data_IF_664927507923
#
_entry.id   IF_664927507923
#
_cell.length_a   1.000
_cell.length_b   1.000
_cell.length_c   1.000
_cell.angle_alpha   90.00
_cell.angle_beta   90.00
_cell.angle_gamma   90.00
#
_symmetry.space_group_name_H-M   'P 1'
#
loop_
_entity.id
_entity.type
_entity.pdbx_description
1 polymer ?
#
# COMPACT_ATOMS: atom_id res chain seq x y z
N UNK A 1 -9.26 10.39 2.98
CA UNK A 1 -8.31 9.01 2.66
C UNK A 1 -9.14 8.09 2.49
N UNK A 2 -8.47 6.55 2.04
CA UNK A 2 -9.00 5.64 1.38
C UNK A 2 -7.81 4.36 1.29
N UNK A 3 -7.81 3.49 2.29
CA UNK A 3 -6.95 2.49 2.08
C UNK A 3 -7.31 1.31 2.51
N UNK A 4 -7.81 0.65 1.00
CA UNK A 4 -7.87 -0.85 0.83
C UNK A 4 -7.17 -2.18 0.38
N UNK A 5 -7.33 -3.42 -0.06
CA UNK A 5 -6.79 -4.24 -0.27
C UNK A 5 -6.60 -4.20 -1.73
N UNK A 6 -5.97 -4.99 -2.38
CA UNK A 6 -5.66 -5.30 -3.52
C UNK A 6 -6.40 -6.59 -3.78
N UNK A 7 -6.50 -7.28 -5.32
CA UNK A 7 -7.15 -8.95 -5.24
C UNK A 7 -5.55 -9.44 -4.63
N UNK A 8 -4.48 -9.52 -4.54
CA UNK A 8 -3.76 -10.32 -3.58
C UNK A 8 -3.66 -10.12 -2.12
N UNK A 9 -4.32 -9.56 -1.63
CA UNK A 9 -4.98 -8.74 -0.03
C UNK A 9 -3.46 -7.97 0.36
N UNK A 10 -2.65 -6.76 -0.64
CA UNK A 10 -1.61 -6.10 -0.61
C UNK A 10 -2.32 -4.80 -0.35
N UNK A 11 -2.16 -4.49 0.57
CA UNK A 11 -2.70 -2.61 0.84
C UNK A 11 -2.67 -2.04 0.02
N UNK A 12 -3.52 -0.58 -0.31
CA UNK A 12 -3.50 0.52 -1.20
C UNK A 12 -3.26 1.64 -0.62
N UNK A 13 -2.83 2.49 -0.86
CA UNK A 13 -3.54 3.97 -0.13
C UNK A 13 -4.01 4.83 -1.27
N UNK A 14 -5.37 5.79 -0.97
CA UNK A 14 -5.57 6.86 -2.05
C UNK A 14 -6.10 7.86 -1.06
N UNK A 15 -5.46 8.88 -1.95
CA UNK A 15 -5.37 10.09 -0.69
C UNK A 15 -5.84 11.68 -1.82
N UNK A 16 -6.41 12.63 -0.99
CA UNK A 16 -6.24 14.19 -1.74
C UNK A 16 -5.27 14.61 -1.19
N UNK A 17 -4.48 15.29 -1.97
CA UNK A 17 -3.14 16.48 -1.22
C UNK A 17 -3.33 17.08 -2.11
N UNK A 18 -3.14 18.58 -1.49
CA UNK A 18 -2.31 19.36 -2.08
C UNK A 18 -1.54 19.57 -3.34
N UNK A 19 -1.83 20.20 -4.36
CA UNK A 19 -0.63 20.49 -5.21
C UNK A 19 0.06 21.73 -4.94
N UNK A 20 1.14 21.67 -4.18
CA UNK A 20 1.88 22.05 -3.80
C UNK A 20 2.91 23.24 -4.89
N UNK A 21 3.20 22.42 -6.02
CA UNK A 21 4.15 22.46 -6.74
C UNK A 21 3.38 23.42 -8.52
N UNK A 22 2.21 23.80 -8.23
CA UNK A 22 1.92 24.56 -9.60
C UNK A 22 2.80 25.84 -9.59
N UNK A 23 3.55 26.35 -8.59
CA UNK A 23 4.71 27.05 -9.38
C UNK A 23 5.88 26.50 -9.68
N UNK A 24 6.38 25.27 -9.47
CA UNK A 24 7.47 24.62 -9.80
C UNK A 24 7.55 24.13 -10.71
N UNK A 25 6.55 23.08 -11.13
CA UNK A 25 6.51 22.31 -11.81
C UNK A 25 6.12 22.80 -13.36
N UNK A 26 6.29 22.93 -14.56
CA UNK A 26 5.91 23.67 -15.92
C UNK A 26 4.70 23.49 -16.52
N UNK A 27 4.28 21.87 -16.13
CA UNK A 27 3.19 21.46 -16.56
C UNK A 27 1.81 21.74 -16.06
N UNK A 28 2.20 21.81 -14.67
CA UNK A 28 0.61 22.15 -13.76
C UNK A 28 0.39 23.83 -14.19
N UNK A 29 1.76 24.12 -14.11
CA UNK A 29 1.56 25.98 -14.10
C UNK A 29 0.91 26.33 -15.24
N UNK A 30 0.69 25.58 -16.22
CA UNK A 30 0.26 26.08 -17.58
C UNK A 30 -1.31 25.42 -17.89
N UNK A 31 -1.16 24.17 -16.97
CA UNK A 31 -2.75 23.55 -16.95
C UNK A 31 -3.93 24.24 -17.01
N UNK A 32 -4.77 24.31 -17.60
CA UNK A 32 -5.88 25.36 -17.78
C UNK A 32 -5.91 27.03 -18.07
N UNK A 33 -4.59 27.34 -18.78
CA UNK A 33 -4.20 28.26 -19.24
C UNK A 33 -5.08 28.77 -21.05
N UNK A 34 -6.00 27.61 -21.35
CA UNK A 34 -6.55 27.60 -22.31
C UNK A 34 -7.93 27.44 -21.42
N UNK A 35 -9.16 28.09 -22.20
CA UNK A 35 -10.44 27.45 -22.41
C UNK A 35 -10.85 26.41 -22.73
N UNK A 36 -11.75 25.26 -22.20
CA UNK A 36 -12.31 24.11 -22.44
C UNK A 36 -11.27 22.84 -22.37
N UNK A 37 -10.23 22.53 -21.74
CA UNK A 37 -9.52 21.70 -21.39
C UNK A 37 -10.07 20.44 -21.14
N UNK A 38 -9.77 18.99 -21.99
CA UNK A 38 -10.61 17.90 -22.07
C UNK A 38 -9.74 17.05 -20.83
N UNK A 39 -8.18 17.52 -20.91
CA UNK A 39 -7.52 16.58 -20.65
C UNK A 39 -7.29 16.85 -19.30
N UNK A 40 -6.27 15.69 -18.37
CA UNK A 40 -5.99 15.81 -16.92
C UNK A 40 -4.47 15.69 -16.43
N UNK A 41 -3.87 15.98 -15.61
CA UNK A 41 -2.63 15.74 -15.54
C UNK A 41 -2.35 14.34 -15.20
N UNK A 42 -1.93 13.24 -15.29
CA UNK A 42 -1.81 12.10 -14.62
C UNK A 42 -1.11 11.09 -15.44
N UNK A 43 0.23 11.75 -15.49
CA UNK A 43 1.41 11.32 -15.85
C UNK A 43 1.63 10.78 -17.43
N UNK A 44 0.91 10.76 -17.99
CA UNK A 44 0.11 10.51 -19.20
C UNK A 44 0.19 11.60 -20.28
N UNK A 45 1.74 11.98 -20.87
CA UNK A 45 1.93 12.66 -21.84
C UNK A 45 1.36 14.23 -21.66
N UNK A 46 1.23 13.98 -20.35
CA UNK A 46 1.25 15.47 -19.59
C UNK A 46 2.12 16.16 -20.63
N UNK A 47 3.54 16.69 -20.62
CA UNK A 47 4.01 17.70 -21.38
C UNK A 47 3.98 17.98 -23.04
N UNK A 48 2.77 17.07 -23.67
CA UNK A 48 2.25 17.54 -24.97
C UNK A 48 1.04 18.16 -24.40
N UNK A 49 0.16 17.54 -23.84
CA UNK A 49 -1.03 18.01 -23.37
C UNK A 49 -1.30 19.83 -23.09
N UNK A 50 -0.08 19.88 -22.29
CA UNK A 50 0.08 20.75 -21.81
C UNK A 50 0.82 21.88 -22.87
N UNK A 51 1.63 21.54 -23.77
CA UNK A 51 2.23 22.60 -24.94
C UNK A 51 0.79 22.41 -25.92
N UNK A 52 -0.09 21.61 -26.06
CA UNK A 52 -1.23 21.92 -26.79
C UNK A 52 -2.39 22.54 -26.28
N UNK A 53 -2.38 22.71 -24.81
CA UNK A 53 -3.59 23.62 -24.22
C UNK A 53 -4.58 23.05 -23.35
N UNK A 54 -4.36 21.83 -23.64
CA UNK A 54 -5.79 20.74 -23.92
C UNK A 54 -5.68 20.62 -22.26
N UNK A 55 -4.88 20.65 -21.43
CA UNK A 55 -4.66 20.54 -19.68
C UNK A 55 -5.98 21.24 -18.98
N UNK A 56 -6.90 20.21 -18.16
CA UNK A 56 -7.70 21.09 -17.42
C UNK A 56 -6.95 22.18 -16.19
N UNK A 57 -7.65 22.62 -15.79
CA UNK A 57 -7.35 23.43 -14.28
C UNK A 57 -7.01 22.38 -13.42
N UNK A 58 -5.73 22.37 -12.78
CA UNK A 58 -5.79 21.69 -11.56
C UNK A 58 -6.35 21.98 -10.25
N UNK A 59 -6.87 22.79 -9.97
CA UNK A 59 -7.76 23.58 -8.90
C UNK A 59 -6.58 23.14 -7.76
N UNK A 60 -5.38 23.51 -7.65
CA UNK A 60 -4.97 23.47 -6.37
C UNK A 60 -4.22 21.85 -5.79
N UNK A 61 -5.57 21.10 -6.20
CA UNK A 61 -5.01 19.83 -5.68
C UNK A 61 -4.91 18.51 -6.61
N UNK A 62 -4.73 17.71 -6.11
CA UNK A 62 -4.58 15.91 -6.61
C UNK A 62 -5.22 14.80 -5.94
N UNK A 63 -5.41 13.97 -6.66
CA UNK A 63 -5.75 12.56 -5.77
C UNK A 63 -4.17 11.79 -6.34
N UNK A 64 -3.98 11.20 -5.20
CA UNK A 64 -2.65 10.13 -5.06
C UNK A 64 -3.20 9.17 -4.96
N UNK A 65 -2.28 8.14 -4.99
CA UNK A 65 -2.77 6.45 -5.37
C UNK A 65 -1.20 5.89 -4.71
N UNK A 66 -0.99 5.31 -3.95
CA UNK A 66 0.76 4.19 -3.28
C UNK A 66 0.05 2.75 -3.17
N UNK A 67 0.56 2.13 -4.24
CA UNK A 67 0.12 0.14 -4.59
C UNK A 67 1.61 -0.64 -4.80
N UNK A 68 1.28 -1.63 -4.66
CA UNK A 68 2.25 -2.48 -5.75
C UNK A 68 1.52 -2.87 -6.65
N UNK A 69 2.82 -3.31 -7.46
CA UNK A 69 2.71 -3.61 -9.21
C UNK A 69 1.83 -4.60 -9.14
N UNK A 70 0.96 -4.61 -10.57
CA UNK A 70 -0.05 -5.86 -10.38
C UNK A 70 -0.16 -7.13 -10.09
N UNK A 71 0.93 -7.65 -10.78
CA UNK A 71 1.35 -9.10 -10.71
C UNK A 71 1.51 -9.73 -9.47
N UNK A 72 1.74 -10.66 -9.27
CA UNK A 72 1.52 -11.37 -7.72
C UNK A 72 2.60 -11.56 -7.76
N UNK A 73 3.04 -11.01 -6.38
CA UNK A 73 5.35 -11.04 -6.15
C UNK A 73 5.61 -9.67 -6.56
N UNK A 74 4.85 -8.63 -7.27
CA UNK A 74 5.58 -7.44 -7.70
C UNK A 74 6.64 -6.99 -6.40
N UNK A 75 7.59 -6.42 -6.93
CA UNK A 75 8.71 -5.78 -5.94
C UNK A 75 8.93 -4.55 -6.38
N UNK A 76 7.66 -3.73 -7.27
CA UNK A 76 7.66 -2.60 -7.64
C UNK A 76 6.46 -1.83 -7.17
N UNK A 77 6.94 -0.72 -6.31
CA UNK A 77 5.96 0.22 -5.80
C UNK A 77 5.89 1.46 -6.71
N UNK A 78 4.36 1.78 -6.78
CA UNK A 78 3.57 2.25 -8.01
C UNK A 78 3.22 3.38 -7.75
N UNK A 79 3.31 4.72 -8.03
CA UNK A 79 2.41 5.91 -7.58
C UNK A 79 1.05 6.59 -8.73
N UNK A 80 0.18 6.49 -8.51
CA UNK A 80 -0.95 7.30 -9.28
C UNK A 80 -1.04 8.80 -8.66
N UNK A 81 -1.34 9.51 -10.24
CA UNK A 81 -1.31 10.95 -9.52
C UNK A 81 -3.20 11.01 -10.98
N UNK A 82 -3.45 12.22 -10.71
CA UNK A 82 -4.99 12.65 -10.72
C UNK A 82 -5.05 14.07 -10.89
N UNK A 83 -5.20 14.99 -11.63
CA UNK A 83 -5.50 16.51 -10.92
C UNK A 83 -6.23 17.24 -12.40
N UNK A 84 -7.63 17.60 -12.32
CA UNK A 84 -8.13 18.07 -10.78
C UNK A 84 -8.75 16.87 -10.19
N UNK A 85 -9.52 16.84 -8.68
CA UNK A 85 -10.17 15.49 -8.52
C UNK A 85 -11.43 15.35 -8.91
N UNK A 86 -11.72 13.68 -8.62
CA UNK A 86 -13.03 13.56 -9.02
C UNK A 86 -13.16 13.08 -10.63
N UNK A 87 -14.65 13.00 -10.89
CA UNK A 87 -14.89 12.48 -12.17
C UNK A 87 -14.78 10.80 -12.62
N UNK A 88 -15.12 10.51 -13.67
CA UNK A 88 -15.29 8.94 -14.47
C UNK A 88 -13.51 8.39 -14.15
N UNK A 89 -12.47 9.67 -14.19
CA UNK A 89 -11.63 9.23 -14.17
C UNK A 89 -10.30 8.80 -12.14
N UNK A 90 -11.59 9.01 -11.85
CA UNK A 90 -10.94 9.23 -10.05
C UNK A 90 -10.53 8.05 -9.64
N UNK A 91 -8.86 8.07 -9.19
CA UNK A 91 -8.18 7.44 -8.06
C UNK A 91 -8.88 6.48 -6.99
N UNK A 92 -10.19 7.22 -6.72
CA UNK A 92 -11.02 6.08 -5.83
C UNK A 92 -11.78 5.56 -6.20
N UNK A 93 -11.65 5.07 -7.64
CA UNK A 93 -12.62 3.82 -8.85
C UNK A 93 -11.77 2.93 -8.94
N UNK A 94 -11.81 1.49 -7.95
CA UNK A 94 -10.81 0.51 -8.86
C UNK A 94 -10.25 0.62 -10.00
N UNK A 95 -10.76 0.96 -10.91
CA UNK A 95 -10.87 0.35 -12.12
C UNK A 95 -10.06 0.99 -12.92
N UNK A 96 -9.56 2.62 -12.14
CA UNK A 96 -8.79 3.33 -12.43
C UNK A 96 -7.15 3.16 -12.06
N UNK A 97 -7.17 1.81 -11.47
CA UNK A 97 -6.10 1.87 -10.91
C UNK A 97 -5.27 0.35 -11.39
N UNK A 98 -6.24 -0.36 -12.09
CA UNK A 98 -6.18 -1.67 -12.94
C UNK A 98 -5.01 -1.68 -13.54
N UNK A 99 -4.38 -2.34 -14.59
CA UNK A 99 -3.33 -2.94 -15.68
C UNK A 99 -4.30 -2.06 -16.88
N UNK A 100 -3.13 -1.31 -17.68
CA UNK A 100 -4.09 -1.32 -18.83
C UNK A 100 -3.93 -2.62 -19.95
N UNK A 101 -3.55 -2.28 -21.24
CA UNK A 101 -3.65 -3.73 -22.20
C UNK A 101 -1.87 -3.76 -21.85
N UNK A 102 -0.87 -2.59 -21.84
CA UNK A 102 0.27 -2.98 -21.36
C UNK A 102 0.68 -3.37 -20.35
N UNK A 103 -0.46 -3.68 -19.38
CA UNK A 103 0.39 -4.51 -17.96
C UNK A 103 0.26 -3.42 -17.11
N UNK A 104 0.66 -1.71 -17.36
CA UNK A 104 1.07 -0.94 -16.87
C UNK A 104 -0.23 -0.43 -15.76
N UNK A 105 -0.27 -0.31 -14.07
CA UNK A 105 -1.63 0.86 -13.67
C UNK A 105 -1.86 1.98 -14.15
N UNK A 106 -3.30 1.94 -14.38
CA UNK A 106 -3.30 3.44 -15.33
C UNK A 106 -3.30 4.42 -14.53
N UNK A 107 -2.57 5.28 -15.10
CA UNK A 107 -2.62 7.10 -14.55
C UNK A 107 -1.69 6.96 -13.31
N UNK A 108 -0.12 5.67 -13.15
CA UNK A 108 0.68 5.40 -12.67
C UNK A 108 2.04 5.87 -13.22
N UNK A 109 3.14 5.41 -11.92
CA UNK A 109 4.52 5.35 -12.71
C UNK A 109 5.37 4.80 -11.52
N UNK A 110 6.20 3.67 -12.11
CA UNK A 110 6.95 3.15 -10.78
C UNK A 110 8.25 4.21 -9.75
N UNK A 111 7.83 3.82 -8.62
CA UNK A 111 8.85 5.17 -7.84
C UNK A 111 9.69 4.38 -7.08
N UNK A 112 9.78 3.12 -6.97
CA UNK A 112 10.93 2.22 -6.15
C UNK A 112 10.74 1.24 -6.64
N UNK A 113 11.86 0.29 -6.84
CA UNK A 113 11.91 -1.13 -7.01
C UNK A 113 12.95 -1.90 -6.12
N UNK A 114 12.65 -2.97 -5.90
CA UNK A 114 12.81 -4.16 -4.73
C UNK A 114 12.30 -3.55 -3.27
N UNK A 115 10.70 -3.35 -3.60
CA UNK A 115 10.46 -3.29 -2.90
C UNK A 115 9.35 -4.14 -1.94
N UNK A 116 9.85 -5.55 -1.59
CA UNK A 116 9.00 -6.82 -1.26
C UNK A 116 7.87 -6.66 -0.35
N UNK A 117 7.37 -5.56 0.14
CA UNK A 117 6.33 -5.45 0.86
C UNK A 117 5.94 -3.81 1.32
N UNK A 118 4.23 -3.53 1.68
CA UNK A 118 4.20 -2.51 1.79
C UNK A 118 2.87 -2.57 3.09
N UNK A 119 2.94 -2.17 3.81
CA UNK A 119 1.84 -1.95 4.91
C UNK A 119 1.41 -0.36 5.49
N UNK A 120 -0.03 -0.18 5.94
CA UNK A 120 -0.48 1.07 6.57
C UNK A 120 -0.90 -0.06 7.58
N UNK A 121 -0.64 0.82 9.13
CA UNK A 121 -1.14 0.79 9.86
C UNK A 121 -2.15 2.28 10.53
N UNK A 122 -3.46 2.07 10.63
CA UNK A 122 -3.90 3.42 11.08
C UNK A 122 -4.23 3.54 12.58
N UNK A 123 -4.28 4.34 13.46
CA UNK A 123 -4.77 4.75 14.94
C UNK A 123 -5.53 6.14 14.37
N UNK A 124 -6.92 6.25 14.75
CA UNK A 124 -8.13 7.38 14.99
C UNK A 124 -8.87 7.47 16.35
N UNK A 125 -8.97 8.45 17.04
CA UNK A 125 -10.38 8.60 17.90
C UNK A 125 -9.81 7.90 19.19
N UNK A 126 -10.14 6.83 19.69
CA UNK A 126 -10.02 6.00 20.81
C UNK A 126 -9.00 4.45 20.59
N UNK A 127 -8.84 4.55 19.25
CA UNK A 127 -7.28 3.36 18.81
C UNK A 127 -6.18 3.89 19.58
N UNK A 128 -6.70 4.71 20.70
CA UNK A 128 -5.37 5.48 21.15
C UNK A 128 -5.38 4.84 22.50
N UNK A 129 -6.81 4.75 23.16
CA UNK A 129 -7.18 4.51 24.43
C UNK A 129 -7.06 2.69 24.49
N UNK A 130 -7.31 2.51 25.98
CA UNK A 130 -7.60 0.86 26.30
C UNK A 130 -8.71 0.94 26.63
N UNK A 131 -9.47 -0.33 25.66
CA UNK A 131 -10.67 -0.86 25.69
C UNK A 131 -10.58 -2.16 27.06
N UNK A 132 -11.47 -2.44 28.31
CA UNK A 132 -11.32 -3.05 29.41
C UNK A 132 -9.90 -3.11 29.39
N UNK A 133 -9.17 -2.30 29.44
CA UNK A 133 -7.28 -2.16 29.97
C UNK A 133 -6.60 -3.32 29.18
N UNK A 134 -7.06 -3.14 27.57
CA UNK A 134 -6.15 -3.30 26.68
C UNK A 134 -6.23 -2.17 25.65
N UNK A 135 -4.61 -2.49 24.92
CA UNK A 135 -4.48 -1.67 23.82
C UNK A 135 -5.20 -1.66 22.36
N UNK A 136 -5.80 -0.92 22.20
CA UNK A 136 -6.37 -1.29 20.61
C UNK A 136 -5.05 -1.22 19.71
N UNK A 137 -5.60 -2.81 18.80
CA UNK A 137 -4.41 -2.61 17.34
C UNK A 137 -4.55 -2.02 16.70
N UNK A 138 -3.72 -1.06 15.01
CA UNK A 138 -3.52 -0.09 14.43
C UNK A 138 -4.76 -0.97 13.53
N UNK A 139 -5.56 -0.40 12.31
CA UNK A 139 -6.25 -1.01 11.29
C UNK A 139 -5.09 -1.24 10.13
N UNK A 140 -5.35 -2.16 9.66
CA UNK A 140 -4.34 -2.09 8.15
C UNK A 140 -5.37 -1.92 7.32
N UNK A 141 -6.35 -0.69 7.61
CA UNK A 141 -7.27 0.07 6.27
C UNK A 141 -7.97 1.14 7.13
N UNK A 142 -8.70 2.03 6.00
CA UNK A 142 -9.30 3.23 6.48
C UNK A 142 -9.89 3.75 5.52
N UNK A 143 -11.19 3.87 5.64
CA UNK A 143 -11.91 5.25 4.56
C UNK A 143 -12.68 5.74 5.14
N UNK A 144 -12.01 7.00 5.40
CA UNK A 144 -12.59 8.69 5.45
C UNK A 144 -13.82 8.68 5.19
N UNK A 145 -14.37 8.67 4.18
CA UNK A 145 -16.15 8.70 3.70
C UNK A 145 -17.20 7.43 4.77
N UNK A 146 -16.48 6.57 5.35
CA UNK A 146 -17.09 5.67 6.21
C UNK A 146 -18.45 4.92 5.19
N UNK A 147 -17.88 5.13 3.61
CA UNK A 147 -18.96 4.61 2.72
C UNK A 147 -18.65 4.00 1.53
N UNK A 148 -17.58 3.55 1.35
CA UNK A 148 -17.06 2.86 0.32
C UNK A 148 -16.49 1.56 1.13
N UNK A 149 -15.77 1.48 1.84
CA UNK A 149 -15.23 0.09 2.82
C UNK A 149 -16.29 -0.08 4.13
N UNK A 150 -16.57 -1.03 3.38
CA UNK A 150 -17.66 -1.86 4.97
C UNK A 150 -16.90 -2.89 6.39
N UNK A 151 -16.65 -1.72 7.37
CA UNK A 151 -15.13 -2.50 8.65
C UNK A 151 -15.90 -3.92 8.60
N UNK A 152 -15.14 -4.73 8.79
CA UNK A 152 -15.51 -5.80 10.23
C UNK A 152 -15.84 -5.56 11.27
N UNK A 153 -17.33 -6.01 11.54
CA UNK A 153 -17.91 -5.42 13.16
C UNK A 153 -17.49 -5.33 14.44
N UNK A 154 -16.00 -5.84 14.47
CA UNK A 154 -15.50 -6.05 15.47
C UNK A 154 -14.31 -4.48 15.75
N UNK A 155 -14.20 -4.36 14.11
CA UNK A 155 -13.10 -2.45 14.00
C UNK A 155 -13.78 -1.85 14.90
N UNK A 156 -15.18 -1.51 15.30
CA UNK A 156 -15.50 -0.28 15.64
C UNK A 156 -15.53 0.79 15.25
N UNK A 157 -15.53 0.74 13.80
CA UNK A 157 -15.68 2.07 12.98
C UNK A 157 -17.27 2.24 12.54
N UNK A 158 -17.62 3.35 13.21
CA UNK A 158 -19.04 3.09 12.27
C UNK A 158 -18.85 3.50 10.71
N UNK A 159 -19.82 2.64 10.49
CA UNK A 159 -20.18 2.62 8.85
C UNK A 159 -21.72 3.05 8.49
N UNK A 160 -21.61 3.50 7.55
CA UNK A 160 -23.30 3.97 6.84
C UNK A 160 -22.96 4.09 5.32
N UNK A 161 -22.88 3.84 4.22
CA UNK A 161 -22.89 4.13 3.01
C UNK A 161 -23.36 5.57 2.39
N UNK A 162 -24.71 6.26 3.47
CA UNK A 162 -24.82 7.29 2.72
C UNK A 162 -24.06 8.48 3.48
N UNK A 163 -22.37 8.19 4.03
CA UNK A 163 -21.45 9.00 4.58
C UNK A 163 -20.65 9.22 2.98
N UNK A 164 -20.80 8.66 2.10
CA UNK A 164 -19.77 8.80 1.33
C UNK A 164 -20.04 10.37 0.21
N UNK A 165 -21.37 10.40 0.36
CA UNK A 165 -22.03 11.86 -0.25
C UNK A 165 -22.17 13.12 0.94
N UNK A 166 -21.79 12.96 2.42
CA UNK A 166 -21.66 13.74 3.19
C UNK A 166 -20.64 13.77 4.23
N UNK A 167 -19.73 15.33 3.31
CA UNK A 167 -18.32 15.43 3.92
C UNK A 167 -17.94 15.74 5.45
N UNK A 168 -19.27 16.40 5.80
CA UNK A 168 -19.55 16.22 7.75
C UNK A 168 -19.06 15.07 7.97
N UNK A 169 -19.13 13.74 7.14
CA UNK A 169 -19.29 12.87 8.47
C UNK A 169 -17.62 12.05 8.02
N UNK A 170 -17.03 12.52 7.30
CA UNK A 170 -15.38 12.35 7.27
C UNK A 170 -14.56 12.27 8.43
N UNK A 171 -14.07 11.41 8.72
CA UNK A 171 -13.14 11.36 9.61
C UNK A 171 -11.73 10.71 9.28
N UNK A 172 -10.63 11.34 9.94
CA UNK A 172 -9.47 11.20 9.48
C UNK A 172 -8.65 10.65 10.68
N UNK A 173 -7.81 9.27 10.64
CA UNK A 173 -6.81 8.71 11.49
C UNK A 173 -6.01 10.15 12.19
N UNK A 174 -5.49 9.85 13.24
CA UNK A 174 -4.33 10.81 14.24
C UNK A 174 -3.18 10.26 13.63
N UNK A 175 -2.83 9.03 13.31
CA UNK A 175 -1.61 8.77 13.04
C UNK A 175 -2.02 7.28 11.93
N UNK A 176 -0.60 7.52 11.27
CA UNK A 176 -0.20 6.47 10.42
C UNK A 176 0.78 6.29 10.19
N UNK A 177 1.17 4.39 10.41
CA UNK A 177 2.30 4.08 9.81
C UNK A 177 2.57 3.79 8.53
N UNK A 178 3.72 3.59 8.04
CA UNK A 178 4.07 2.51 7.10
C UNK A 178 5.21 2.33 7.17
N UNK A 179 4.92 1.03 6.53
CA UNK A 179 5.97 -0.15 6.92
C UNK A 179 5.99 -0.49 5.35
N UNK A 180 7.64 -0.41 5.18
CA UNK A 180 8.04 -0.82 3.87
C UNK A 180 8.88 -2.43 4.18
N UNK A 181 9.25 -3.28 3.40
CA UNK A 181 10.11 -4.21 3.77
C UNK A 181 11.15 -4.47 2.11
N UNK A 182 12.55 -3.74 2.43
CA UNK A 182 13.16 -3.62 1.43
C UNK A 182 14.11 -4.48 0.69
N UNK A 183 14.15 -5.27 -0.54
CA UNK A 183 15.18 -5.63 -0.75
C UNK A 183 16.47 -5.77 -0.76
N UNK A 184 17.62 -7.03 -0.15
CA UNK A 184 18.81 -6.42 0.51
C UNK A 184 19.39 -6.69 -0.80
N UNK A 185 20.10 -6.05 -1.44
CA UNK A 185 21.02 -5.89 -2.71
C UNK A 185 21.31 -6.49 -4.05
N UNK A 186 21.05 -6.61 -4.78
CA UNK A 186 20.49 -7.31 -5.64
C UNK A 186 21.99 -9.02 -6.24
N UNK A 187 22.94 -8.53 -5.40
CA UNK A 187 24.04 -9.19 -5.20
C UNK A 187 24.18 -10.30 -4.20
N UNK A 188 23.14 -10.30 -3.12
CA UNK A 188 23.35 -11.34 -2.45
C UNK A 188 22.67 -13.11 -2.45
N UNK A 189 23.54 -13.75 -1.91
CA UNK A 189 23.15 -14.94 -2.59
C UNK A 189 21.74 -15.88 -1.44
N UNK A 190 21.15 -15.45 -2.21
CA UNK A 190 19.29 -15.95 -1.59
C UNK A 190 19.59 -17.73 -1.17
N UNK A 191 19.17 -18.09 -0.62
CA UNK A 191 18.84 -19.30 -0.28
C UNK A 191 18.36 -20.37 -1.23
N UNK A 192 18.05 -21.17 -0.96
CA UNK A 192 16.84 -21.82 -1.90
C UNK A 192 16.97 -23.11 -1.03
N UNK A 193 14.97 -23.23 -1.06
CA UNK A 193 14.69 -25.12 -0.48
C UNK A 193 15.86 -26.13 -1.47
N UNK A 194 15.91 -27.17 -0.41
CA UNK A 194 16.74 -28.34 -0.46
C UNK A 194 16.15 -29.46 -1.24
N UNK A 195 14.69 -29.39 -0.57
CA UNK A 195 13.19 -30.15 -0.97
C UNK A 195 11.82 -29.18 -1.50
N UNK A 196 11.33 -30.03 -1.88
CA UNK A 196 9.55 -29.60 -2.32
C UNK A 196 9.20 -29.47 -0.77
N UNK A 197 8.12 -28.69 -0.34
CA UNK A 197 7.20 -28.41 1.01
C UNK A 197 5.93 -28.49 0.65
N UNK A 198 5.01 -28.72 1.37
CA UNK A 198 3.39 -29.23 0.96
C UNK A 198 3.02 -27.29 2.05
N UNK A 199 1.87 -27.24 1.78
CA UNK A 199 1.12 -25.74 2.19
C UNK A 199 1.25 -25.76 3.97
N UNK A 200 1.00 -27.15 4.43
CA UNK A 200 1.10 -27.32 5.96
C UNK A 200 2.64 -28.25 6.66
N UNK A 201 3.12 -27.84 5.84
CA UNK A 201 4.74 -27.79 6.63
C UNK A 201 4.99 -26.51 6.90
N UNK A 202 5.44 -26.55 7.91
CA UNK A 202 6.52 -26.00 9.31
C UNK A 202 8.04 -25.84 9.27
N UNK A 203 8.35 -26.55 8.54
CA UNK A 203 9.82 -27.11 8.60
C UNK A 203 10.46 -26.88 6.98
N UNK A 204 11.73 -25.72 6.82
CA UNK A 204 12.25 -25.91 5.42
C UNK A 204 13.61 -25.82 5.96
N UNK A 205 13.66 -26.34 4.84
CA UNK A 205 15.90 -27.03 4.72
C UNK A 205 16.00 -25.94 3.57
N UNK A 206 17.18 -25.46 4.00
CA UNK A 206 17.77 -24.53 2.90
C UNK A 206 19.17 -25.10 2.87
N UNK A 207 19.45 -24.79 1.68
CA UNK A 207 21.06 -24.66 1.27
C UNK A 207 22.09 -24.03 1.69
N UNK A 208 21.70 -22.79 2.24
CA UNK A 208 22.16 -22.04 3.33
C UNK A 208 21.17 -20.82 3.96
N UNK A 209 21.81 -20.60 5.69
CA UNK A 209 21.14 -19.67 6.45
C UNK A 209 21.89 -18.40 7.19
N UNK A 210 23.34 -18.65 6.44
CA UNK A 210 24.18 -17.73 7.18
C UNK A 210 23.77 -16.46 7.11
N UNK A 211 23.08 -16.30 5.53
CA UNK A 211 23.02 -14.62 5.58
C UNK A 211 21.79 -14.12 6.53
N UNK A 212 20.82 -14.99 7.25
CA UNK A 212 19.40 -14.60 7.39
C UNK A 212 19.96 -14.10 9.53
N UNK A 213 19.24 -12.98 9.61
CA UNK A 213 19.09 -12.39 10.94
C UNK A 213 18.85 -13.33 11.66
N UNK A 214 19.55 -14.18 13.02
CA UNK A 214 19.01 -14.74 14.32
C UNK A 214 18.41 -13.41 15.36
N UNK A 215 18.40 -12.50 15.19
CA UNK A 215 18.14 -11.30 15.91
C UNK A 215 16.46 -10.73 15.63
N UNK A 216 15.44 -11.17 16.62
CA UNK A 216 14.65 -10.41 16.55
C UNK A 216 13.66 -11.54 15.61
N UNK A 217 12.23 -10.69 15.65
CA UNK A 217 11.52 -11.89 14.13
C UNK A 217 12.06 -12.04 12.98
N UNK A 218 11.62 -12.72 11.78
CA UNK A 218 12.63 -13.21 10.82
C UNK A 218 11.37 -13.22 9.79
N UNK A 219 11.20 -12.25 8.66
CA UNK A 219 10.23 -12.90 8.01
C UNK A 219 11.04 -13.01 6.39
N UNK A 220 10.03 -14.17 5.96
CA UNK A 220 10.73 -14.49 4.87
C UNK A 220 9.78 -14.66 3.88
N UNK A 221 10.12 -14.82 2.24
CA UNK A 221 9.47 -14.51 1.03
C UNK A 221 9.52 -16.12 0.30
N UNK A 222 8.73 -16.53 0.02
CA UNK A 222 8.90 -17.79 -0.89
C UNK A 222 7.67 -17.00 -1.88
N UNK A 223 8.37 -17.13 -3.35
CA UNK A 223 7.62 -16.73 -4.36
C UNK A 223 6.85 -15.53 -3.92
N UNK A 224 5.13 -15.92 -3.63
CA UNK A 224 4.43 -14.88 -3.06
C UNK A 224 4.08 -15.07 -1.61
N UNK A 225 4.32 -16.02 -1.31
CA UNK A 225 4.13 -16.32 0.02
C UNK A 225 5.18 -15.67 0.85
N UNK A 226 4.34 -15.15 2.11
CA UNK A 226 5.67 -14.90 3.25
C UNK A 226 5.09 -15.47 4.71
N UNK A 227 6.57 -15.97 5.18
CA UNK A 227 6.70 -16.67 6.25
C UNK A 227 7.24 -16.16 7.47
N UNK A 228 6.96 -16.09 8.38
CA UNK A 228 7.48 -15.65 9.79
C UNK A 228 8.13 -17.18 10.58
N UNK A 229 9.08 -17.06 10.36
CA UNK A 229 10.19 -18.09 10.87
C UNK A 229 10.24 -18.35 12.52
N UNK A 230 10.07 -19.24 12.64
CA UNK A 230 10.11 -19.21 14.60
C UNK A 230 11.59 -19.41 14.91
N UNK A 231 12.29 -20.22 14.56
CA UNK A 231 13.75 -20.48 14.69
C UNK A 231 14.80 -21.01 13.79
N UNK A 232 16.02 -20.69 13.43
CA UNK A 232 17.16 -21.03 12.47
C UNK A 232 17.68 -22.38 13.76
N UNK A 233 17.90 -23.56 13.22
CA UNK A 233 18.26 -24.68 13.32
C UNK A 233 19.08 -25.41 12.73
N UNK A 234 20.69 -25.57 12.68
CA UNK A 234 21.16 -25.70 11.29
C UNK A 234 21.00 -25.19 10.45
N UNK A 235 20.81 -25.73 9.13
CA UNK A 235 20.40 -25.09 7.77
C UNK A 235 19.00 -25.38 7.68
N UNK A 236 17.73 -25.34 8.89
CA UNK A 236 16.43 -25.18 8.79
C UNK A 236 15.98 -23.91 9.24
N UNK A 237 14.62 -23.76 9.13
CA UNK A 237 13.64 -23.14 9.60
C UNK A 237 13.36 -23.60 10.19
N UNK A 238 12.92 -23.49 11.15
CA UNK A 238 11.74 -24.46 12.05
C UNK A 238 10.54 -23.20 12.92
N UNK A 239 9.24 -24.08 13.02
CA UNK A 239 8.54 -23.84 13.93
C UNK A 239 7.74 -22.60 12.90
N UNK A 240 7.66 -22.50 11.49
CA UNK A 240 7.15 -21.50 10.95
C UNK A 240 6.06 -21.29 10.65
N UNK A 241 5.72 -20.43 10.72
CA UNK A 241 4.08 -19.62 10.77
C UNK A 241 4.45 -19.22 9.39
N UNK A 242 3.42 -19.89 8.38
CA UNK A 242 2.98 -19.94 6.68
C UNK A 242 2.24 -18.79 6.26
N UNK A 243 1.88 -17.92 5.47
CA UNK A 243 0.77 -17.19 4.83
C UNK A 243 0.70 -16.27 5.94
N UNK A 244 1.75 -15.61 6.33
CA UNK A 244 1.55 -14.62 7.21
C UNK A 244 1.54 -13.05 5.82
N UNK A 245 1.40 -12.04 6.82
CA UNK A 245 1.49 -10.47 5.72
C UNK A 245 0.26 -10.67 4.75
N UNK A 246 -1.09 -11.29 5.05
CA UNK A 246 -2.19 -11.19 4.24
C UNK A 246 -1.86 -12.34 2.89
N UNK A 247 -1.01 -13.42 3.11
CA UNK A 247 -0.66 -14.21 2.01
C UNK A 247 -1.03 -15.67 2.46
N UNK A 248 -0.98 -16.58 1.85
CA UNK A 248 -1.58 -18.02 2.29
C UNK A 248 -0.41 -18.86 1.50
N UNK A 249 -0.95 -20.02 3.10
CA UNK A 249 0.30 -21.50 2.38
C UNK A 249 -0.04 -21.49 1.54
N UNK A 250 1.16 -22.14 0.22
CA UNK A 250 1.05 -22.91 -0.86
C UNK A 250 2.09 -23.96 -0.94
N UNK A 251 2.02 -25.18 -1.23
CA UNK A 251 3.55 -25.73 -2.21
C UNK A 251 4.41 -25.05 -2.77
N UNK A 252 6.01 -25.23 -2.26
CA UNK A 252 6.74 -24.85 -2.91
C UNK A 252 7.79 -25.72 -2.92
N UNK A 253 8.78 -25.64 -4.78
CA UNK A 253 9.28 -26.66 -4.99
C UNK A 253 10.73 -26.62 -4.69
N UNK A 254 11.82 -27.20 -4.29
CA UNK A 254 12.71 -27.25 -4.31
C UNK A 254 13.50 -25.94 -5.52
N UNK A 255 14.09 -25.78 -4.70
CA UNK A 255 15.04 -24.39 -5.62
C UNK A 255 13.85 -23.03 -5.46
N UNK A 256 13.59 -23.22 -5.14
CA UNK A 256 12.40 -21.40 -4.43
C UNK A 256 13.27 -21.20 -3.48
N UNK A 257 13.49 -19.87 -3.92
CA UNK A 257 14.28 -18.81 -2.94
C UNK A 257 13.78 -18.24 -1.87
N UNK A 258 14.25 -18.05 -0.62
CA UNK A 258 13.99 -17.50 0.45
C UNK A 258 14.50 -16.12 0.51
N UNK A 259 13.96 -15.05 0.44
CA UNK A 259 13.98 -14.17 0.40
C UNK A 259 13.16 -13.55 1.66
N UNK A 260 15.04 -12.94 2.50
CA UNK A 260 14.13 -11.76 3.71
C UNK A 260 14.80 -10.55 3.36
N UNK A 261 14.42 -9.73 3.83
CA UNK A 261 14.71 -7.91 3.60
C UNK A 261 14.34 -6.65 4.97
N UNK A 262 14.95 -6.09 4.78
CA UNK A 262 15.07 -4.79 5.58
C UNK A 262 13.80 -4.00 6.04
N UNK A 263 13.17 -3.69 7.11
CA UNK A 263 12.52 -3.30 7.64
C UNK A 263 12.42 -1.76 7.65
N UNK A 264 11.82 -0.69 7.29
CA UNK A 264 11.65 0.27 7.26
C UNK A 264 10.44 1.01 7.69
N UNK A 265 10.76 1.61 8.99
CA UNK A 265 9.06 1.69 9.39
C UNK A 265 9.10 3.81 9.58
N UNK A 266 7.69 4.24 9.54
CA UNK A 266 7.86 5.97 9.70
C UNK A 266 5.93 5.81 10.31
N UNK A 267 6.07 6.33 11.07
CA UNK A 267 5.30 6.95 11.80
C UNK A 267 4.84 8.46 11.57
N UNK A 268 3.74 8.95 11.13
CA UNK A 268 2.99 10.17 10.70
C UNK A 268 1.95 10.12 11.50
N UNK A 269 2.02 11.97 11.89
CA UNK A 269 0.72 12.38 12.22
C UNK A 269 0.20 13.20 11.62
N UNK A 270 -1.24 12.80 11.42
CA UNK A 270 -2.61 13.41 10.46
C UNK A 270 -2.45 14.95 11.14
N UNK A 271 -2.11 16.18 10.68
CA UNK A 271 -2.83 17.60 11.52
C UNK A 271 -4.19 17.76 11.41
N UNK A 272 -4.92 16.97 10.74
CA UNK A 272 -6.19 17.46 10.22
C UNK A 272 -7.02 16.47 11.02
N UNK A 273 -6.80 15.62 11.84
CA UNK A 273 -7.53 13.82 12.43
C UNK A 273 -8.53 14.53 12.95
N UNK A 274 -9.77 13.64 12.46
CA UNK A 274 -10.88 14.26 13.08
C UNK A 274 -11.85 12.90 13.48
N UNK A 275 -12.38 12.97 14.89
CA UNK A 275 -12.82 11.48 15.60
C UNK A 275 -14.43 11.68 14.90
N UNK A 276 -14.89 10.67 15.24
CA UNK A 276 -16.43 10.41 14.90
C UNK A 276 -17.01 11.05 16.16
N UNK A 277 -16.31 11.44 17.15
CA UNK A 277 -17.08 11.41 18.31
C UNK A 277 -16.49 13.01 18.72
N UNK A 278 -16.57 14.41 18.01
CA UNK A 278 -16.01 15.41 18.14
C UNK A 278 -14.78 15.64 18.98
N UNK A 279 -14.83 16.76 19.09
CA UNK A 279 -13.70 17.29 19.99
C UNK A 279 -14.54 17.42 20.96
N UNK A 280 -13.44 16.37 22.45
CA UNK A 280 -14.24 16.58 23.90
C UNK A 280 -13.65 17.67 23.80
#
# INVERSE_FOLDING_TARGET
MLCDMDDFNRPRLRLVRTLSDETRNPVTRIAGSYTGGLAEVDYRNDSQEAKLGILRAPGGLAEVAYLMGPESGSEVLWRGMKSPIGGESSLFDVVNLLPDVDGIPMRCRPVADGVLYLAWSFWGGDRRRWSDGKSQQALPYWDSTRGILEPPADAGIAWDARSRDRHEDDVFPDTAEILLVLNPSRSRALARLTTDIGDDDDVLILDSVNEYSTNGQLHIRLDSEWILVGEIQGNRFVDCQRGVRGTKAVEHLRGTRAVSGTEFRRTIRIPGYRDARGPR
#
